data_IF_114883284097
#
_entry.id   IF_114883284097
#
_cell.length_a   1.000
_cell.length_b   1.000
_cell.length_c   1.000
_cell.angle_alpha   90.00
_cell.angle_beta   90.00
_cell.angle_gamma   90.00
#
_symmetry.space_group_name_H-M   'P 1'
#
loop_
_entity.id
_entity.type
_entity.pdbx_description
1 polymer ?
#
# COMPACT_ATOMS: atom_id res chain seq x y z
N UNK A 1 18.29 -3.13 10.29
CA UNK A 1 18.18 -3.83 8.99
C UNK A 1 17.78 -4.80 8.70
N UNK A 2 16.84 -5.48 7.96
CA UNK A 2 16.19 -6.97 8.34
C UNK A 2 17.07 -8.32 8.66
N UNK A 3 16.97 -9.05 9.30
CA UNK A 3 17.78 -9.97 9.68
C UNK A 3 18.35 -10.84 8.61
N UNK A 4 19.71 -11.13 8.63
CA UNK A 4 20.50 -11.54 7.23
C UNK A 4 19.85 -12.88 7.34
N UNK A 5 19.46 -13.76 8.64
CA UNK A 5 18.84 -15.35 8.24
C UNK A 5 17.71 -15.42 7.95
N UNK A 6 16.77 -14.09 8.37
CA UNK A 6 15.36 -13.89 7.85
C UNK A 6 15.91 -14.37 6.21
N UNK A 7 16.88 -13.04 5.88
CA UNK A 7 16.80 -12.94 4.37
C UNK A 7 17.37 -14.35 3.08
N UNK A 8 17.85 -15.13 3.87
CA UNK A 8 18.71 -15.86 3.26
C UNK A 8 17.60 -17.08 3.49
N UNK A 9 16.71 -17.70 4.47
CA UNK A 9 15.53 -18.08 4.23
C UNK A 9 14.56 -18.17 3.42
N UNK A 10 14.28 -16.46 3.30
CA UNK A 10 13.01 -16.60 1.76
C UNK A 10 14.20 -16.54 0.31
N UNK A 11 15.44 -16.49 0.62
CA UNK A 11 16.00 -16.99 -0.83
C UNK A 11 15.93 -18.49 -1.08
N UNK A 12 16.06 -19.14 0.03
CA UNK A 12 15.97 -20.67 0.16
C UNK A 12 14.67 -20.91 0.08
N UNK A 13 13.62 -20.72 0.27
CA UNK A 13 12.06 -20.87 -0.21
C UNK A 13 11.96 -20.66 -1.15
N UNK A 14 12.58 -19.33 -2.30
CA UNK A 14 12.71 -19.48 -3.42
C UNK A 14 13.40 -20.32 -4.59
N UNK A 15 14.07 -21.13 -3.72
CA UNK A 15 14.87 -21.70 -4.89
C UNK A 15 14.20 -22.39 -5.68
N UNK A 16 12.44 -23.17 -5.89
CA UNK A 16 12.07 -23.46 -7.07
C UNK A 16 11.51 -22.76 -7.61
N UNK A 17 11.75 -21.17 -7.82
CA UNK A 17 10.77 -20.59 -8.39
C UNK A 17 12.13 -18.92 -8.69
N UNK A 18 13.04 -19.52 -9.87
CA UNK A 18 13.90 -18.59 -9.93
C UNK A 18 13.42 -17.25 -10.23
N UNK A 19 12.71 -16.88 -11.14
CA UNK A 19 12.77 -15.58 -11.18
C UNK A 19 11.87 -14.98 -9.93
N UNK A 20 11.18 -15.51 -8.67
CA UNK A 20 10.93 -14.66 -7.56
C UNK A 20 11.90 -14.83 -6.86
N UNK A 21 12.92 -15.54 -6.64
CA UNK A 21 14.22 -15.88 -6.04
C UNK A 21 15.05 -14.39 -7.21
N UNK A 22 15.36 -14.35 -7.83
CA UNK A 22 16.06 -13.26 -8.66
C UNK A 22 15.28 -11.64 -8.41
N UNK A 23 14.17 -11.72 -8.50
CA UNK A 23 13.76 -10.76 -7.37
C UNK A 23 14.00 -10.02 -6.52
N UNK A 24 13.75 -11.25 -5.11
CA UNK A 24 14.42 -10.97 -4.36
C UNK A 24 15.85 -10.67 -3.97
N UNK A 25 16.83 -11.05 -4.73
CA UNK A 25 18.08 -10.70 -4.82
C UNK A 25 18.19 -8.82 -5.38
N UNK A 26 17.46 -9.14 -6.38
CA UNK A 26 17.59 -7.68 -7.27
C UNK A 26 16.85 -6.31 -6.10
N UNK A 27 16.01 -6.69 -5.00
CA UNK A 27 15.39 -5.86 -4.52
C UNK A 27 16.50 -5.97 -2.97
N UNK A 28 17.19 -7.07 -2.48
CA UNK A 28 18.22 -6.91 -1.35
C UNK A 28 17.42 -7.17 -0.31
N UNK A 29 18.42 -7.05 0.60
CA UNK A 29 17.94 -6.58 2.32
C UNK A 29 16.67 -5.31 2.76
N UNK A 30 15.87 -5.55 2.68
CA UNK A 30 14.53 -4.27 3.05
C UNK A 30 14.99 -4.01 4.78
N UNK A 31 14.66 -2.81 4.47
CA UNK A 31 14.49 -1.98 6.25
C UNK A 31 12.62 -2.02 6.60
N UNK A 32 12.79 -2.89 7.87
CA UNK A 32 11.53 -2.41 8.36
C UNK A 32 11.36 -1.58 9.24
N UNK A 33 10.43 -0.75 9.03
CA UNK A 33 10.48 0.75 9.69
C UNK A 33 9.22 0.36 11.08
N UNK A 34 10.12 1.42 12.37
CA UNK A 34 8.52 0.82 13.07
C UNK A 34 7.34 1.45 13.27
N UNK A 35 6.38 1.09 13.90
CA UNK A 35 5.21 1.28 13.26
C UNK A 35 4.98 2.55 13.18
N UNK A 36 4.45 3.46 12.27
CA UNK A 36 4.32 4.79 11.90
C UNK A 36 3.16 5.61 12.93
N UNK A 37 2.32 4.88 13.87
CA UNK A 37 1.69 5.39 14.38
C UNK A 37 1.33 4.81 16.11
N UNK A 38 1.31 5.17 17.14
CA UNK A 38 1.51 4.65 18.07
C UNK A 38 0.23 3.66 19.06
N UNK A 39 -0.99 3.93 18.35
CA UNK A 39 -2.58 3.74 18.14
C UNK A 39 -2.77 2.73 17.49
N UNK A 40 -3.38 1.55 17.68
CA UNK A 40 -4.15 0.59 16.69
C UNK A 40 -5.65 1.36 16.08
N UNK A 41 -5.96 2.32 16.47
CA UNK A 41 -7.18 2.92 15.84
C UNK A 41 -6.16 3.86 14.82
N UNK A 42 -5.29 4.82 15.74
CA UNK A 42 -4.67 5.29 14.37
C UNK A 42 -4.04 4.97 13.06
N UNK A 43 -3.97 3.26 13.02
CA UNK A 43 -3.52 2.75 11.82
C UNK A 43 -4.77 2.36 10.99
N UNK A 44 -5.75 2.46 11.67
CA UNK A 44 -7.07 1.52 11.31
C UNK A 44 -7.56 2.70 10.68
N UNK A 45 -7.27 4.07 10.98
CA UNK A 45 -8.10 5.27 10.00
C UNK A 45 -7.40 5.31 8.98
N UNK A 46 -5.56 5.09 9.00
CA UNK A 46 -5.19 5.29 7.69
C UNK A 46 -5.63 3.76 6.47
N UNK A 47 -5.72 2.77 6.98
CA UNK A 47 -6.51 2.02 6.21
C UNK A 47 -7.74 2.11 5.70
N UNK A 48 -8.82 2.43 6.86
CA UNK A 48 -9.85 2.43 5.96
C UNK A 48 -10.32 4.05 5.20
N UNK A 49 -9.61 4.84 5.40
CA UNK A 49 -9.68 6.01 4.27
C UNK A 49 -9.05 6.01 3.16
N UNK A 50 -7.94 4.74 3.00
CA UNK A 50 -6.68 4.49 1.69
C UNK A 50 -7.61 3.13 1.23
N UNK A 51 -8.85 2.69 1.82
CA UNK A 51 -9.31 1.53 1.30
C UNK A 51 -9.82 1.91 -0.02
N UNK A 52 -9.94 0.92 -1.82
CA UNK A 52 -9.96 1.46 -3.09
C UNK A 52 -9.79 2.78 -3.77
N UNK A 53 -8.56 3.31 -2.79
CA UNK A 53 -7.98 4.37 -3.67
C UNK A 53 -6.33 4.11 -4.28
N UNK A 54 -6.23 4.71 -5.43
CA UNK A 54 -5.25 4.95 -5.58
C UNK A 54 -4.32 5.75 -4.49
N UNK A 55 -2.84 5.72 -4.50
CA UNK A 55 -1.87 6.52 -3.66
C UNK A 55 -1.96 7.79 -3.65
N UNK A 56 -2.28 8.63 -4.95
CA UNK A 56 -2.33 9.83 -5.08
C UNK A 56 -3.69 10.33 -4.65
N UNK A 57 -4.83 9.46 -5.18
CA UNK A 57 -6.12 9.94 -4.09
C UNK A 57 -6.59 9.92 -2.65
N UNK A 58 -5.30 9.19 -2.46
CA UNK A 58 -5.56 8.79 -0.91
C UNK A 58 -4.67 10.11 -0.07
N UNK A 59 -3.90 10.37 -0.69
CA UNK A 59 -3.20 11.50 -0.52
C UNK A 59 -3.71 12.56 -0.89
N UNK A 60 -4.24 12.96 -1.60
CA UNK A 60 -5.48 14.09 -1.90
C UNK A 60 -6.41 14.24 -0.96
N UNK A 61 -7.51 13.50 -0.21
CA UNK A 61 -7.80 12.78 0.98
C UNK A 61 -7.59 13.56 2.06
N UNK A 62 -6.12 12.97 2.47
CA UNK A 62 -5.42 12.80 3.75
C UNK A 62 -4.96 15.03 3.93
N UNK A 63 -4.76 15.00 2.47
CA UNK A 63 -4.50 16.90 2.81
C UNK A 63 -5.74 17.58 3.06
N UNK A 64 -6.83 17.13 2.86
CA UNK A 64 -8.06 17.69 2.81
C UNK A 64 -8.78 17.40 4.29
N UNK A 65 -8.62 16.34 4.73
CA UNK A 65 -8.69 16.08 5.74
C UNK A 65 -7.67 16.92 7.04
N UNK A 66 -6.62 16.80 7.11
CA UNK A 66 -5.52 17.95 7.65
C UNK A 66 -5.92 19.31 7.41
N UNK A 67 -6.51 19.95 6.48
CA UNK A 67 -6.78 20.82 5.86
C UNK A 67 -7.77 21.77 7.19
N UNK A 68 -9.07 20.71 6.75
CA UNK A 68 -10.07 20.81 7.71
C UNK A 68 -9.50 20.45 8.96
N UNK A 69 -8.99 19.77 9.45
CA UNK A 69 -8.44 19.94 11.05
C UNK A 69 -7.72 21.05 11.51
N UNK A 70 -7.11 21.20 10.59
CA UNK A 70 -6.23 22.95 10.95
C UNK A 70 -7.27 23.69 10.82
N UNK A 71 -7.97 23.79 9.92
CA UNK A 71 -9.38 24.85 9.75
C UNK A 71 -10.12 25.55 11.29
N UNK A 72 -10.57 24.12 11.92
CA UNK A 72 -11.07 23.62 13.16
C UNK A 72 -10.07 23.82 14.75
N UNK A 73 -9.04 23.81 14.01
CA UNK A 73 -8.41 23.99 15.16
C UNK A 73 -7.86 22.98 16.69
N UNK A 74 -8.10 21.65 15.57
CA UNK A 74 -8.52 20.39 15.88
C UNK A 74 -7.86 19.09 15.25
N UNK A 75 -7.39 17.94 15.91
CA UNK A 75 -6.43 17.29 15.13
C UNK A 75 -7.19 15.79 13.82
N UNK A 76 -6.58 15.72 12.84
CA UNK A 76 -6.89 15.31 11.87
C UNK A 76 -8.06 14.05 12.19
N UNK A 77 -7.73 13.50 13.42
CA UNK A 77 -8.67 12.75 14.38
C UNK A 77 -9.46 13.01 14.90
N UNK A 78 -9.89 14.12 15.53
CA UNK A 78 -10.73 14.72 16.53
C UNK A 78 -12.11 14.93 15.23
N UNK A 79 -12.24 15.32 13.84
CA UNK A 79 -13.06 14.69 12.78
C UNK A 79 -13.50 13.61 12.55
N UNK A 80 -12.83 12.33 13.29
CA UNK A 80 -13.42 10.97 12.93
C UNK A 80 -14.52 10.92 13.95
N UNK A 81 -14.43 11.54 14.90
CA UNK A 81 -15.79 11.67 15.98
C UNK A 81 -17.20 11.61 15.53
N UNK A 82 -18.66 11.53 16.16
CA UNK A 82 -20.00 11.18 15.50
C UNK A 82 -20.00 12.50 15.00
N UNK A 83 -19.21 13.85 15.36
CA UNK A 83 -19.82 15.08 15.64
C UNK A 83 -19.68 15.79 13.88
N UNK A 84 -18.46 15.70 13.56
CA UNK A 84 -17.81 15.95 12.01
C UNK A 84 -18.20 15.06 10.89
N UNK A 85 -19.34 14.53 10.48
CA UNK A 85 -19.40 13.50 9.46
C UNK A 85 -19.65 14.36 7.97
N UNK A 86 -20.77 15.88 8.12
CA UNK A 86 -20.32 16.43 7.25
C UNK A 86 -19.01 17.19 6.78
N UNK A 87 -18.26 17.40 8.18
CA UNK A 87 -16.89 17.85 7.54
C UNK A 87 -16.20 16.61 6.98
N UNK A 88 -15.87 15.28 6.97
CA UNK A 88 -15.23 14.05 6.37
C UNK A 88 -15.63 14.28 4.60
N UNK A 89 -17.19 14.13 4.77
CA UNK A 89 -17.71 14.13 3.74
C UNK A 89 -17.37 15.10 2.53
N UNK A 90 -17.15 16.53 3.36
CA UNK A 90 -16.94 17.30 1.97
C UNK A 90 -15.34 17.20 1.85
N UNK A 91 -14.28 16.16 2.85
CA UNK A 91 -13.15 15.83 2.68
C UNK A 91 -13.16 14.46 1.27
N UNK A 92 -14.22 14.44 0.99
CA UNK A 92 -14.44 13.50 -0.18
C UNK A 92 -14.40 12.07 0.71
N UNK A 93 -14.68 11.65 1.96
CA UNK A 93 -14.61 10.45 2.69
C UNK A 93 -16.52 9.83 2.64
N UNK A 94 -16.38 8.82 1.85
CA UNK A 94 -17.56 7.96 1.80
C UNK A 94 -18.88 7.74 2.58
N UNK A 95 -19.83 7.49 3.06
CA UNK A 95 -20.53 7.30 4.29
C UNK A 95 -20.30 6.23 4.79
N UNK A 96 -20.29 5.06 4.01
CA UNK A 96 -19.56 4.05 4.36
C UNK A 96 -17.99 4.16 5.69
N UNK A 97 -17.02 4.62 5.13
CA UNK A 97 -15.90 4.83 5.62
C UNK A 97 -16.48 6.43 6.51
N UNK A 98 -16.99 6.90 6.67
CA UNK A 98 -17.20 7.71 7.71
C UNK A 98 -17.81 7.19 9.06
N UNK A 99 -18.89 6.29 8.43
CA UNK A 99 -19.15 4.94 9.70
C UNK A 99 -18.22 4.11 10.26
N UNK A 100 -17.43 3.74 9.31
CA UNK A 100 -15.88 2.87 9.92
C UNK A 100 -15.04 3.33 10.46
N UNK A 101 -14.88 4.57 10.42
CA UNK A 101 -13.95 5.69 11.10
C UNK A 101 -14.99 5.99 13.00
N UNK A 102 -15.65 6.49 12.80
CA UNK A 102 -16.68 6.39 13.95
C UNK A 102 -17.14 5.32 14.45
N UNK A 103 -17.02 4.45 14.14
CA UNK A 103 -16.67 2.81 14.92
C UNK A 103 -15.73 2.45 15.24
N UNK A 104 -14.31 3.50 14.39
CA UNK A 104 -13.22 2.66 15.29
C UNK A 104 -13.03 3.73 16.54
N UNK A 105 -13.20 5.15 16.43
CA UNK A 105 -13.12 5.81 17.69
C UNK A 105 -13.90 5.02 18.98
N UNK A 106 -15.69 4.63 18.58
CA UNK A 106 -16.17 3.82 19.30
C UNK A 106 -15.85 2.48 19.94
N UNK A 107 -15.21 1.58 19.36
CA UNK A 107 -14.30 0.25 19.52
C UNK A 107 -12.90 0.76 20.40
N UNK A 108 -11.90 2.14 20.28
CA UNK A 108 -11.17 2.56 21.09
C UNK A 108 -11.81 3.00 22.50
N UNK A 109 -13.04 3.71 22.30
CA UNK A 109 -13.42 4.17 23.84
C UNK A 109 -14.57 2.78 24.84
N UNK A 110 -14.67 1.90 24.01
CA UNK A 110 -14.95 1.01 24.79
C UNK A 110 -13.47 -0.47 25.21
N UNK A 111 -12.68 0.34 24.90
CA UNK A 111 -11.42 -0.41 25.35
C UNK A 111 -11.19 -1.61 24.35
N UNK A 112 -11.36 -1.64 23.31
CA UNK A 112 -11.26 -2.67 22.51
C UNK A 112 -9.67 -3.14 21.39
N UNK A 113 -9.06 -1.80 21.53
CA UNK A 113 -8.09 -1.55 20.75
C UNK A 113 -6.67 -0.85 21.88
N UNK A 114 -6.95 -1.54 23.17
CA UNK A 114 -6.17 -0.98 23.84
C UNK A 114 -4.71 -2.14 23.90
N UNK A 115 -3.54 -2.24 24.73
CA UNK A 115 -2.57 -2.75 24.57
C UNK A 115 -2.88 -4.23 24.63
N UNK A 116 -3.73 -4.84 24.95
CA UNK A 116 -3.93 -6.29 25.69
C UNK A 116 -3.66 -6.55 23.70
N UNK A 117 -4.12 -6.40 22.84
CA UNK A 117 -4.20 -6.81 21.36
C UNK A 117 -2.75 -6.94 20.99
N UNK A 118 -1.89 -6.50 21.52
CA UNK A 118 -0.53 -6.88 21.10
C UNK A 118 0.03 -8.09 21.58
N UNK A 119 -0.46 -8.53 22.67
CA UNK A 119 -0.62 -10.33 23.34
C UNK A 119 -0.85 -11.31 22.43
N UNK A 120 -2.14 -10.90 21.64
CA UNK A 120 -3.00 -11.85 21.23
C UNK A 120 -2.06 -12.61 19.80
N UNK A 121 -2.47 -13.65 19.59
CA UNK A 121 -2.26 -14.19 18.21
C UNK A 121 -2.50 -13.46 17.11
N UNK A 122 -2.22 -13.74 15.87
CA UNK A 122 -2.58 -12.68 14.84
C UNK A 122 -4.39 -13.36 14.49
N UNK A 123 -4.35 -14.68 14.75
CA UNK A 123 -6.05 -14.72 14.36
C UNK A 123 -6.86 -14.20 15.57
N UNK A 124 -6.65 -14.41 16.41
CA UNK A 124 -7.99 -13.80 17.49
C UNK A 124 -7.97 -12.30 17.62
N UNK A 125 -6.52 -11.33 17.28
CA UNK A 125 -6.56 -10.32 17.09
C UNK A 125 -7.29 -9.51 16.01
N UNK A 126 -7.44 -10.95 14.91
CA UNK A 126 -7.76 -10.18 13.50
C UNK A 126 -9.33 -10.45 13.66
N UNK A 127 -9.81 -11.84 14.50
CA UNK A 127 -11.34 -11.67 14.64
C UNK A 127 -12.14 -10.44 15.63
N UNK A 128 -11.33 -9.69 16.74
CA UNK A 128 -11.71 -8.53 17.57
C UNK A 128 -11.73 -7.38 16.49
N UNK A 129 -10.59 -7.28 15.90
CA UNK A 129 -10.77 -6.03 14.60
C UNK A 129 -11.90 -6.00 14.12
N UNK A 130 -12.19 -7.37 12.73
CA UNK A 130 -13.30 -7.62 11.86
C UNK A 130 -14.64 -7.64 12.72
N UNK A 131 -14.95 -7.29 14.10
CA UNK A 131 -16.05 -7.03 14.25
C UNK A 131 -16.48 -5.14 14.67
N UNK A 132 -15.28 -4.48 14.05
CA UNK A 132 -15.19 -3.27 13.88
C UNK A 132 -15.88 -2.54 12.47
N UNK A 133 -16.93 -2.35 12.50
CA UNK A 133 -17.63 -2.09 11.01
C UNK A 133 -16.61 -1.31 9.94
N UNK A 134 -16.77 -2.04 8.68
CA UNK A 134 -15.50 -1.49 8.13
C UNK A 134 -14.14 -1.77 8.01
N UNK A 135 -13.93 -2.86 9.26
CA UNK A 135 -12.93 -3.82 9.15
C UNK A 135 -12.93 -4.80 8.93
N UNK A 136 -12.15 -4.59 7.70
CA UNK A 136 -12.50 -6.76 6.63
C UNK A 136 -11.60 -7.39 6.96
N UNK A 137 -11.22 -8.66 6.89
CA UNK A 137 -9.98 -9.42 7.26
C UNK A 137 -8.74 -8.85 6.43
N UNK A 138 -8.33 -8.52 5.37
CA UNK A 138 -7.26 -7.80 4.79
C UNK A 138 -6.95 -6.56 5.34
N UNK A 139 -8.03 -5.69 6.48
CA UNK A 139 -6.99 -4.46 6.90
C UNK A 139 -6.87 -4.98 8.30
N UNK A 140 -7.09 -6.01 8.97
CA UNK A 140 -6.71 -6.67 9.62
C UNK A 140 -5.66 -7.33 9.68
N UNK A 141 -5.13 -8.01 8.11
CA UNK A 141 -3.89 -8.01 7.78
C UNK A 141 -2.69 -7.44 8.07
N UNK A 142 -3.32 -5.91 7.52
CA UNK A 142 -2.02 -5.18 7.02
C UNK A 142 -2.04 -4.40 8.77
N UNK A 143 -3.07 -4.37 9.80
CA UNK A 143 -2.90 -3.82 10.88
C UNK A 143 -1.68 -4.89 11.62
N UNK A 144 -1.85 -5.97 11.56
CA UNK A 144 -1.01 -7.27 11.79
C UNK A 144 0.40 -7.17 11.26
N UNK A 145 0.84 -6.97 9.88
CA UNK A 145 2.02 -6.73 9.30
C UNK A 145 2.95 -5.52 9.71
N UNK A 146 1.60 -4.00 9.53
CA UNK A 146 2.28 -2.77 9.86
C UNK A 146 2.45 -2.18 11.18
N UNK A 147 1.37 -2.49 11.96
CA UNK A 147 1.78 -2.57 13.31
C UNK A 147 2.18 -3.36 14.19
N UNK A 148 1.52 -4.14 14.27
CA UNK A 148 2.65 -5.54 15.42
C UNK A 148 3.43 -5.89 14.65
N UNK A 149 3.83 -5.99 13.82
CA UNK A 149 5.02 -6.62 13.09
C UNK A 149 4.86 -8.05 12.99
N UNK A 150 4.00 -8.55 13.18
CA UNK A 150 3.53 -9.97 13.35
C UNK A 150 4.24 -10.69 11.88
N UNK A 151 5.67 -11.53 11.80
CA UNK A 151 6.15 -12.20 11.04
C UNK A 151 5.70 -12.98 10.16
N UNK A 152 4.43 -13.46 10.40
CA UNK A 152 3.72 -15.11 9.46
C UNK A 152 2.68 -14.69 9.10
N UNK A 153 2.60 -13.49 8.84
CA UNK A 153 0.75 -13.14 7.94
C UNK A 153 0.84 -13.68 6.84
N UNK A 154 0.25 -14.26 5.86
CA UNK A 154 -0.46 -14.30 4.27
C UNK A 154 -1.32 -13.61 3.57
N UNK A 155 -1.63 -12.44 3.38
CA UNK A 155 -2.72 -11.08 2.96
C UNK A 155 -3.31 -11.97 1.54
N UNK A 156 -3.63 -13.24 1.95
CA UNK A 156 -3.91 -14.05 0.91
C UNK A 156 -5.28 -13.09 -0.23
N UNK A 157 -6.01 -12.08 0.25
CA UNK A 157 -6.77 -10.88 -0.36
C UNK A 157 -6.24 -10.10 -0.90
N UNK A 158 -4.99 -9.68 -0.76
CA UNK A 158 -4.20 -8.95 -1.55
C UNK A 158 -3.97 -8.98 -2.60
N UNK A 159 -4.55 -8.88 -3.81
CA UNK A 159 -4.31 -8.83 -5.07
C UNK A 159 -3.42 -8.42 -5.63
N UNK A 160 -2.21 -6.85 -4.88
CA UNK A 160 -0.72 -7.09 -5.67
C UNK A 160 0.26 -7.88 -4.78
N UNK A 161 0.35 -8.26 -3.45
CA UNK A 161 0.72 -9.30 -3.16
C UNK A 161 -0.05 -10.87 -3.98
N UNK A 162 -0.68 -11.39 -4.18
CA UNK A 162 -1.17 -12.98 -4.83
C UNK A 162 -0.77 -12.50 -6.25
N UNK A 163 -1.10 -11.52 -6.85
CA UNK A 163 -0.54 -11.16 -8.56
C UNK A 163 0.79 -11.50 -8.64
N UNK A 164 1.15 -10.23 -7.87
CA UNK A 164 2.83 -10.61 -8.02
C UNK A 164 3.57 -11.91 -7.73
N UNK A 165 3.23 -12.67 -6.58
CA UNK A 165 3.69 -14.02 -6.78
C UNK A 165 3.53 -14.74 -7.74
N UNK A 166 2.09 -15.02 -8.04
CA UNK A 166 1.44 -15.61 -9.12
C UNK A 166 2.56 -15.27 -10.14
N UNK A 167 2.77 -13.94 -10.55
CA UNK A 167 3.69 -13.60 -11.78
C UNK A 167 4.92 -13.86 -11.88
N UNK A 168 5.59 -14.48 -10.88
CA UNK A 168 6.99 -14.85 -10.32
C UNK A 168 7.58 -16.05 -10.46
N UNK A 169 5.85 -16.92 -10.17
CA UNK A 169 5.71 -18.33 -9.53
C UNK A 169 5.22 -19.37 -11.11
N UNK A 170 4.29 -18.24 -11.81
CA UNK A 170 3.37 -19.41 -12.70
C UNK A 170 2.90 -20.12 -12.27
N UNK A 171 2.31 -19.66 -10.51
CA UNK A 171 1.73 -21.25 -9.65
C UNK A 171 0.08 -20.11 -9.48
N UNK A 172 -1.06 -20.95 -9.67
CA UNK A 172 -1.82 -20.38 -9.04
C UNK A 172 -2.64 -20.44 -7.98
N UNK A 173 -2.11 -21.51 -7.13
CA UNK A 173 -1.84 -22.12 -5.66
C UNK A 173 -0.98 -20.90 -5.01
N UNK A 174 -1.33 -20.36 -4.83
CA UNK A 174 -0.61 -18.56 -4.14
C UNK A 174 -0.34 -19.02 -2.68
N UNK A 175 -1.37 -19.40 -1.97
CA UNK A 175 -1.19 -20.24 -0.51
C UNK A 175 -0.20 -20.97 -0.41
N UNK A 176 0.05 -22.04 -1.16
CA UNK A 176 0.41 -23.48 -1.30
C UNK A 176 2.49 -22.69 -1.11
N UNK A 177 2.08 -21.67 -2.25
CA UNK A 177 3.56 -21.11 -2.57
C UNK A 177 4.13 -20.55 -1.26
N UNK A 178 3.05 -20.10 -0.38
CA UNK A 178 3.69 -18.80 0.29
C UNK A 178 3.49 -19.44 1.85
N UNK A 179 3.18 -20.58 2.41
CA UNK A 179 3.52 -21.81 2.99
C UNK A 179 4.87 -21.93 3.01
N UNK A 180 5.27 -22.22 1.82
CA UNK A 180 7.09 -22.51 2.21
C UNK A 180 7.94 -21.29 2.67
N UNK A 181 7.66 -20.28 2.68
CA UNK A 181 7.78 -19.10 3.24
C UNK A 181 7.42 -18.54 4.84
N UNK A 182 6.78 -19.91 5.44
CA UNK A 182 6.63 -19.90 7.05
C UNK A 182 7.88 -20.10 7.66
N UNK A 183 8.48 -18.98 8.94
CA UNK A 183 7.48 -18.24 9.50
C UNK A 183 7.78 -16.88 9.12
N UNK A 184 7.79 -16.37 7.96
CA UNK A 184 8.63 -15.10 7.65
C UNK A 184 6.94 -14.75 6.08
N UNK A 185 6.20 -14.76 6.53
CA UNK A 185 5.05 -14.58 5.30
C UNK A 185 4.75 -13.39 4.82
N UNK A 186 5.13 -12.81 6.02
CA UNK A 186 4.80 -11.11 6.40
C UNK A 186 5.94 -10.24 5.64
N UNK A 187 7.46 -10.78 5.69
CA UNK A 187 7.95 -10.38 5.14
C UNK A 187 8.18 -11.02 3.26
N UNK A 188 8.32 -11.71 2.80
CA UNK A 188 7.39 -11.89 1.81
C UNK A 188 6.67 -11.21 1.01
N UNK A 189 5.78 -10.95 1.61
CA UNK A 189 4.28 -9.87 0.97
C UNK A 189 5.26 -8.35 0.93
N UNK A 190 6.03 -8.03 2.38
CA UNK A 190 6.73 -6.81 1.81
C UNK A 190 7.99 -6.64 0.92
N UNK A 191 8.58 -7.51 0.35
CA UNK A 191 9.46 -7.96 -1.08
C UNK A 191 8.13 -8.02 -2.14
N UNK A 192 7.27 -8.20 -2.16
CA UNK A 192 5.90 -8.75 -3.54
C UNK A 192 5.69 -7.18 -3.50
N UNK A 193 5.33 -6.29 -2.77
CA UNK A 193 4.77 -5.30 -2.67
C UNK A 193 5.78 -4.25 -3.09
N UNK A 194 7.14 -4.17 -3.10
CA UNK A 194 8.16 -3.60 -3.22
C UNK A 194 8.62 -3.93 -4.21
N UNK A 195 8.51 -5.13 -5.17
CA UNK A 195 9.03 -5.71 -6.81
C UNK A 195 7.81 -5.16 -7.55
N UNK A 196 6.62 -5.09 -7.13
CA UNK A 196 5.09 -4.77 -7.86
C UNK A 196 5.43 -3.04 -7.97
N UNK A 197 5.88 -2.35 -7.09
CA UNK A 197 6.12 -1.18 -7.58
C UNK A 197 7.42 -0.81 -7.81
N UNK A 198 8.53 -1.13 -7.73
CA UNK A 198 9.58 -1.09 -8.75
C UNK A 198 9.30 -1.51 -10.11
N UNK A 199 8.42 -2.47 -10.61
CA UNK A 199 8.32 -2.62 -11.92
C UNK A 199 6.99 -1.44 -12.74
N UNK A 200 6.66 -0.47 -11.61
CA UNK A 200 5.40 0.20 -12.43
C UNK A 200 6.10 1.24 -12.23
N UNK A 201 7.91 1.44 -11.86
CA UNK A 201 8.46 2.66 -12.47
C UNK A 201 8.82 1.98 -13.74
N UNK A 202 8.92 3.11 -15.21
CA UNK A 202 9.54 2.91 -16.16
C UNK A 202 10.76 3.33 -15.95
N UNK A 203 12.05 1.98 -16.31
CA UNK A 203 13.73 2.58 -16.31
C UNK A 203 13.55 3.45 -17.40
N UNK A 204 13.20 4.60 -17.56
CA UNK A 204 14.07 5.79 -18.25
C UNK A 204 13.80 7.14 -17.77
N UNK A 205 15.18 7.11 -16.52
CA UNK A 205 15.57 8.63 -16.14
C UNK A 205 16.93 8.39 -15.84
N UNK A 206 17.95 7.89 -17.23
CA UNK A 206 19.33 8.51 -16.84
C UNK A 206 19.20 8.07 -18.82
N UNK A 207 20.18 9.06 -19.27
CA UNK A 207 20.97 9.36 -21.27
C UNK A 207 20.07 9.54 -21.58
N UNK A 208 19.51 11.02 -21.54
CA UNK A 208 19.70 11.67 -23.31
C UNK A 208 21.01 12.32 -22.88
N UNK A 209 22.30 11.92 -23.55
CA UNK A 209 23.37 12.64 -23.99
C UNK A 209 22.87 13.25 -25.76
N UNK A 210 22.42 14.28 -25.44
CA UNK A 210 22.22 14.80 -27.12
C UNK A 210 24.03 15.38 -27.30
N UNK A 211 24.53 14.73 -28.46
CA UNK A 211 25.45 15.33 -29.24
C UNK A 211 25.20 16.88 -29.85
N UNK A 212 25.89 17.96 -29.92
CA UNK A 212 25.86 18.77 -30.26
C UNK A 212 25.11 19.23 -31.73
N UNK A 213 23.95 19.60 -32.27
CA UNK A 213 23.33 19.73 -33.41
C UNK A 213 24.27 20.64 -33.98
N UNK A 214 24.52 20.54 -35.52
CA UNK A 214 25.12 20.84 -36.70
C UNK A 214 24.24 21.25 -37.31
N UNK A 215 24.21 22.44 -37.93
CA UNK A 215 23.04 23.27 -38.46
C UNK A 215 23.76 23.26 -40.02
N UNK A 216 22.36 22.72 -40.98
CA UNK A 216 22.57 22.75 -42.12
C UNK A 216 21.19 23.60 -42.99
N UNK A 217 21.65 24.57 -43.94
CA UNK A 217 20.19 25.30 -44.35
C UNK A 217 19.59 24.69 -44.83
N UNK A 218 18.30 25.60 -44.22
CA UNK A 218 16.88 25.58 -45.05
C UNK A 218 16.70 25.47 -46.65
N UNK A 219 15.79 24.29 -46.85
CA UNK A 219 15.26 24.26 -48.58
C UNK A 219 14.33 25.38 -48.05
N UNK A 220 13.99 25.92 -49.36
CA UNK A 220 13.11 26.83 -49.49
C UNK A 220 11.93 25.62 -50.53
N UNK A 221 10.61 26.01 -50.22
CA UNK A 221 9.38 24.85 -51.20
C UNK A 221 8.88 26.02 -51.49
N UNK A 222 8.60 25.14 -53.29
CA UNK A 222 7.98 26.28 -54.62
C UNK A 222 6.25 26.33 -54.28
N UNK A 223 5.54 27.67 -54.93
CA UNK A 223 4.47 27.50 -54.48
C UNK A 223 3.49 26.36 -55.32
N UNK A 224 2.31 26.11 -55.07
CA UNK A 224 1.34 25.11 -55.67
C UNK A 224 0.24 26.17 -56.09
N UNK A 225 0.18 26.29 -57.39
CA UNK A 225 -1.55 27.36 -57.82
C UNK A 225 -2.46 26.14 -57.90
N UNK A 226 -3.63 26.56 -58.07
CA UNK A 226 -4.73 26.31 -58.52
C UNK A 226 -5.52 27.28 -59.04
N UNK A 227 -6.09 26.92 -60.14
CA UNK A 227 -6.90 28.07 -60.54
C UNK A 227 -8.36 27.79 -60.63
N UNK A 228 -9.73 28.79 -60.43
CA UNK A 228 -10.81 28.39 -60.74
C UNK A 228 -11.21 29.68 -61.14
N UNK A 229 -11.51 29.10 -62.69
CA UNK A 229 -12.19 29.48 -63.78
C UNK A 229 -13.04 29.05 -65.03
N UNK A 230 -14.25 28.97 -65.39
CA UNK A 230 -14.64 28.20 -66.55
C UNK A 230 -15.48 27.01 -66.00
#
# INVERSE_FOLDING_TARGET
MLDPDIYAHLLDAARAHPPLRAALVQAGPIRIEPPAHPRVADRLFVEVVNQQLSTRAAAAIWARIEAAAAAAASSPRALFEAGDAAMLRACGISGNKVRALQAIVAAEMAGLLGPGLAGLPHAERAAILCSIRGVGPWTADMVGIFHFHDPDIWPAGDVAAVGCLHRLTGRDDTDAVAAAFAPYRSILARYLWRIKDAALVPVDAKAERDPPRQDLPSRTRPPRGAAKSG
#
